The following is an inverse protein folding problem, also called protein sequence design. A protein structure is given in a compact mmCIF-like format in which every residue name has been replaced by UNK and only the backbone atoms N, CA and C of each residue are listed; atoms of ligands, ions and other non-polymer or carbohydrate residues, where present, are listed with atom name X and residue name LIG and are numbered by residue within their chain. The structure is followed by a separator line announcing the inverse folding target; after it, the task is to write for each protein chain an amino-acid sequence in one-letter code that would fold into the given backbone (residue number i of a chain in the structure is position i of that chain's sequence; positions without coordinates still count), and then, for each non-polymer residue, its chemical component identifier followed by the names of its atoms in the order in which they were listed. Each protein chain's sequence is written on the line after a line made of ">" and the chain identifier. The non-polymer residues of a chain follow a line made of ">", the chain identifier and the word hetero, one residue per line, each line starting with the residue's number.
data_IF_251102247663
#
_entry.id   IF_251102247663
#
_cell.length_a   1.000
_cell.length_b   1.000
_cell.length_c   1.000
_cell.angle_alpha   90.00
_cell.angle_beta   90.00
_cell.angle_gamma   90.00
#
_symmetry.space_group_name_H-M   'P 1'
#
loop_
_entity.id
_entity.type
_entity.pdbx_description
1 polymer ?
#
# COMPACT_ATOMS: atom_id res chain seq x y z
N UNK A 1 5.78 -7.87 -17.28
CA UNK A 1 5.39 -7.18 -17.63
C UNK A 1 4.18 -6.39 -18.33
N UNK A 2 3.60 -5.27 -17.97
CA UNK A 2 2.65 -4.46 -18.38
C UNK A 2 1.87 -3.23 -17.50
N UNK A 3 3.04 -3.08 -16.14
CA UNK A 3 2.93 -1.75 -15.12
C UNK A 3 3.17 -0.49 -16.15
N UNK A 4 1.76 -0.19 -15.93
CA UNK A 4 1.73 1.45 -16.60
C UNK A 4 2.38 2.52 -15.84
N UNK A 5 2.95 3.75 -16.86
CA UNK A 5 4.54 4.38 -15.94
C UNK A 5 4.47 5.69 -16.43
N UNK A 6 4.78 6.56 -15.48
CA UNK A 6 4.50 7.43 -15.19
C UNK A 6 6.20 8.46 -15.95
N UNK A 7 6.41 8.74 -16.49
CA UNK A 7 7.48 9.81 -17.01
C UNK A 7 7.83 11.07 -16.50
N UNK A 8 8.77 11.61 -16.03
CA UNK A 8 8.67 13.26 -15.36
C UNK A 8 10.81 13.54 -15.74
N UNK A 9 10.74 14.75 -15.95
CA UNK A 9 12.28 15.29 -15.94
C UNK A 9 12.45 15.66 -14.30
N UNK A 10 14.05 14.72 -14.14
CA UNK A 10 14.22 15.48 -12.47
C UNK A 10 15.07 16.67 -12.54
N UNK A 11 14.58 17.43 -11.43
CA UNK A 11 14.75 18.67 -11.91
C UNK A 11 16.14 18.97 -10.94
N UNK A 12 16.94 18.48 -10.61
CA UNK A 12 18.32 18.22 -10.13
C UNK A 12 19.22 17.65 -10.99
N UNK A 13 18.73 16.85 -11.87
CA UNK A 13 20.02 16.18 -12.91
C UNK A 13 19.34 16.48 -14.41
N UNK A 14 17.94 17.13 -14.72
CA UNK A 14 17.74 17.08 -15.65
C UNK A 14 17.26 15.69 -16.60
N UNK A 15 17.35 14.45 -15.71
CA UNK A 15 17.14 13.33 -16.44
C UNK A 15 15.46 12.76 -16.07
N UNK A 16 15.75 12.24 -17.42
CA UNK A 16 14.35 11.10 -17.57
C UNK A 16 14.41 10.49 -16.54
N UNK A 17 13.49 10.29 -15.82
CA UNK A 17 12.88 9.06 -14.61
C UNK A 17 11.68 8.78 -15.05
N UNK A 18 11.22 7.30 -14.35
CA UNK A 18 9.87 6.75 -14.28
C UNK A 18 9.78 6.22 -13.05
N UNK A 19 8.28 6.18 -12.84
CA UNK A 19 7.37 5.58 -11.89
C UNK A 19 6.59 4.82 -12.12
N UNK A 20 5.63 3.63 -11.09
CA UNK A 20 4.53 2.84 -11.73
C UNK A 20 3.72 4.37 -11.15
N UNK A 21 2.96 4.23 -12.39
CA UNK A 21 1.68 5.04 -12.50
C UNK A 21 0.78 4.51 -11.23
N UNK A 22 0.61 3.68 -10.16
CA UNK A 22 0.14 3.32 -9.42
C UNK A 22 0.58 4.05 -8.11
N UNK A 23 2.04 4.43 -8.01
CA UNK A 23 2.52 5.18 -7.01
C UNK A 23 2.23 6.71 -7.18
N UNK A 24 2.01 7.39 -8.10
CA UNK A 24 1.64 8.27 -8.40
C UNK A 24 -0.12 8.90 -8.38
N UNK A 25 -0.36 10.13 -8.41
CA UNK A 25 -1.55 10.76 -8.71
C UNK A 25 -2.46 10.63 -10.08
N UNK A 26 -1.57 9.68 -11.27
CA UNK A 26 -1.94 9.71 -12.19
C UNK A 26 -2.37 8.59 -12.68
N UNK A 27 -2.23 7.90 -11.73
CA UNK A 27 -3.32 6.20 -11.97
C UNK A 27 -4.69 6.40 -11.75
N UNK A 28 -5.31 5.76 -12.30
CA UNK A 28 -6.88 5.49 -12.27
C UNK A 28 -6.93 5.51 -10.99
N UNK A 29 -8.31 6.02 -10.32
CA UNK A 29 -8.50 6.07 -8.88
C UNK A 29 -9.33 4.99 -8.65
N UNK A 30 -8.84 3.50 -8.11
CA UNK A 30 -9.55 2.70 -7.83
C UNK A 30 -10.21 3.05 -7.15
N UNK A 31 -11.81 2.16 -7.94
CA UNK A 31 -13.21 2.47 -7.73
C UNK A 31 -13.67 2.25 -5.93
N UNK A 32 -13.00 1.83 -5.12
CA UNK A 32 -13.09 1.97 -3.79
C UNK A 32 -12.68 2.70 -3.36
N UNK A 33 -11.57 3.38 -3.68
CA UNK A 33 -10.88 4.79 -3.28
C UNK A 33 -11.62 6.05 -3.38
N UNK A 34 -12.40 6.03 -4.55
CA UNK A 34 -13.21 6.95 -4.85
C UNK A 34 -14.86 6.97 -4.38
N UNK A 35 -15.14 5.68 -4.17
CA UNK A 35 -16.41 5.64 -3.32
C UNK A 35 -16.69 5.77 -1.82
N UNK A 36 -14.93 5.70 -1.34
CA UNK A 36 -14.62 5.85 0.00
C UNK A 36 -14.78 7.20 0.56
N UNK A 37 -13.94 7.96 -0.70
CA UNK A 37 -13.33 9.50 -0.81
C UNK A 37 -12.53 9.35 0.05
N UNK A 38 -11.70 8.45 0.12
CA UNK A 38 -10.21 8.03 1.10
C UNK A 38 -10.61 8.11 1.79
N UNK A 39 -11.58 7.03 2.63
CA UNK A 39 -11.52 7.16 4.11
C UNK A 39 -10.86 5.24 4.31
N UNK A 40 -10.22 5.27 5.01
CA UNK A 40 -9.27 4.28 5.19
C UNK A 40 -10.53 3.16 5.99
N UNK A 41 -10.37 1.69 5.29
CA UNK A 41 -11.15 1.06 5.95
C UNK A 41 -11.42 0.94 7.44
N UNK A 42 -10.57 1.00 8.24
CA UNK A 42 -9.91 0.95 9.46
C UNK A 42 -10.00 2.42 10.10
N UNK A 43 -9.97 2.61 11.02
CA UNK A 43 -9.55 3.54 11.82
C UNK A 43 -8.05 3.31 12.71
N UNK A 44 -7.32 4.31 12.69
CA UNK A 44 -5.77 3.83 12.86
C UNK A 44 -5.94 2.85 13.95
N UNK A 45 -7.05 3.42 15.02
CA UNK A 45 -7.29 2.54 16.59
C UNK A 45 -7.26 1.15 16.30
N UNK A 46 -8.19 0.86 15.50
CA UNK A 46 -8.95 -0.37 15.06
C UNK A 46 -7.72 -1.47 14.86
N UNK A 47 -6.84 -0.57 13.21
CA UNK A 47 -5.48 -1.45 12.99
C UNK A 47 -4.26 -1.70 14.18
N UNK A 48 -4.17 -0.64 14.94
CA UNK A 48 -3.30 -1.04 16.04
C UNK A 48 -3.96 -2.16 16.88
N UNK A 49 -4.80 -2.15 17.18
CA UNK A 49 -5.51 -3.43 17.97
C UNK A 49 -5.37 -4.37 17.54
N UNK A 50 -6.11 -4.46 15.89
CA UNK A 50 -5.30 -5.51 15.17
C UNK A 50 -4.10 -6.50 14.88
N UNK A 51 -3.59 -5.30 14.84
CA UNK A 51 -1.83 -5.96 14.83
C UNK A 51 -1.30 -6.47 16.49
N UNK A 52 -2.15 -5.76 17.72
CA UNK A 52 -1.68 -5.98 18.99
C UNK A 52 -2.25 -7.62 19.27
N UNK A 53 -3.73 -7.72 18.52
CA UNK A 53 -4.02 -9.24 18.47
C UNK A 53 -3.76 -10.38 18.03
N UNK A 54 -2.76 -10.10 16.31
CA UNK A 54 -2.71 -10.75 15.79
C UNK A 54 -0.76 -11.15 16.39
N UNK A 55 -0.51 -10.58 16.93
CA UNK A 55 1.05 -10.22 17.76
C UNK A 55 0.63 -11.61 19.03
N UNK A 56 -0.54 -11.07 19.61
CA UNK A 56 -0.67 -12.41 20.87
C UNK A 56 -1.33 -13.56 20.69
N UNK A 57 -1.46 -13.38 19.30
CA UNK A 57 -2.35 -14.60 18.51
C UNK A 57 -1.14 -15.47 18.38
N UNK A 58 -0.08 -14.90 17.61
CA UNK A 58 1.38 -15.32 17.19
C UNK A 58 1.90 -16.22 18.48
N UNK A 59 1.47 -15.71 19.52
CA UNK A 59 2.21 -15.98 20.98
C UNK A 59 1.70 -17.24 21.61
N UNK A 60 0.27 -17.10 21.18
CA UNK A 60 -0.20 -18.47 21.65
C UNK A 60 -0.66 -19.50 20.88
N UNK A 61 -0.47 -19.31 19.98
CA UNK A 61 -0.67 -20.80 18.39
C UNK A 61 0.95 -20.69 17.98
N UNK A 62 2.08 -21.28 18.54
CA UNK A 62 2.96 -20.89 17.16
C UNK A 62 2.79 -21.66 16.26
N UNK A 63 3.51 -21.01 14.67
CA UNK A 63 3.15 -21.66 13.97
C UNK A 63 3.36 -22.66 13.59
N UNK A 64 2.87 -23.63 12.46
CA UNK A 64 2.95 -25.40 12.52
C UNK A 64 4.50 -25.13 12.04
N UNK A 65 5.55 -25.90 12.58
CA UNK A 65 6.72 -26.12 12.00
C UNK A 65 5.91 -27.67 11.02
N UNK A 66 5.97 -27.01 9.69
CA UNK A 66 6.30 -28.19 8.37
C UNK A 66 7.70 -27.74 7.75
N UNK A 67 8.25 -29.60 8.09
CA UNK A 67 9.37 -30.03 7.96
C UNK A 67 9.21 -30.00 6.22
#
# INVERSE_FOLDING_TARGET
>A
YGESRVFFLDPSSTKLRSLPAAWTDQAPLDPFTRLTGGQALLRLSDLRKLVQFLENWDNHFPKPQFE
#
